data_IF_225281749294
#
_entry.id   IF_225281749294
#
_cell.length_a   1.000
_cell.length_b   1.000
_cell.length_c   1.000
_cell.angle_alpha   90.00
_cell.angle_beta   90.00
_cell.angle_gamma   90.00
#
_symmetry.space_group_name_H-M   'P 1'
#
loop_
_entity.id
_entity.type
_entity.pdbx_description
1 polymer ?
#
# COMPACT_ATOMS: atom_id res chain seq x y z
N UNK A 1 18.71 4.17 -5.56
CA UNK A 1 17.88 4.87 -5.33
C UNK A 1 17.42 3.54 -4.14
N UNK A 2 17.02 4.57 -2.69
CA UNK A 2 16.67 3.27 -1.81
C UNK A 2 15.13 3.49 -1.56
N UNK A 3 14.41 2.25 -1.39
CA UNK A 3 13.12 2.13 -1.62
C UNK A 3 12.47 0.77 -0.56
N UNK A 4 11.60 1.84 -0.01
CA UNK A 4 10.50 1.16 0.94
C UNK A 4 9.08 0.06 0.63
N UNK A 5 9.00 -1.05 1.41
CA UNK A 5 7.99 -1.61 1.03
C UNK A 5 7.08 -1.93 1.96
N UNK A 6 6.19 -1.03 2.33
CA UNK A 6 5.50 -0.99 3.64
C UNK A 6 4.14 -1.58 3.54
N UNK A 7 3.72 -2.41 4.37
CA UNK A 7 2.51 -3.21 4.39
C UNK A 7 2.06 -3.88 5.32
N UNK A 8 0.35 -3.83 5.64
CA UNK A 8 -0.07 -4.31 6.63
C UNK A 8 -0.94 -5.66 5.48
N UNK A 9 -0.91 -7.05 6.11
CA UNK A 9 -1.95 -8.07 5.43
C UNK A 9 -1.83 -9.11 6.75
N UNK A 10 -3.62 -9.39 6.58
CA UNK A 10 -4.61 -10.24 7.87
C UNK A 10 -4.26 -11.48 7.31
N UNK A 11 -4.34 -11.29 6.00
CA UNK A 11 -5.22 -13.06 5.04
C UNK A 11 -4.20 -13.30 4.14
N UNK A 12 -2.98 -12.58 3.77
CA UNK A 12 -2.41 -13.18 2.84
C UNK A 12 -2.14 -12.44 1.59
N UNK A 13 -3.01 -11.54 1.44
CA UNK A 13 -3.34 -11.10 -0.22
C UNK A 13 -2.92 -9.90 -0.53
N UNK A 14 -2.54 -8.92 0.59
CA UNK A 14 -1.79 -7.66 0.38
C UNK A 14 0.15 -7.97 0.60
N UNK A 15 0.10 -9.26 1.04
CA UNK A 15 1.24 -10.01 1.08
C UNK A 15 2.46 -10.68 -0.13
N UNK A 16 0.94 -11.21 -0.86
CA UNK A 16 1.33 -11.92 -2.43
C UNK A 16 2.00 -10.11 -2.72
N UNK A 17 1.26 -9.36 -2.84
CA UNK A 17 1.23 -8.39 -3.82
C UNK A 17 2.63 -7.47 -3.22
N UNK A 18 2.73 -7.57 -2.22
CA UNK A 18 4.05 -6.75 -1.24
C UNK A 18 5.26 -7.43 -1.95
N UNK A 19 5.56 -8.69 -1.71
CA UNK A 19 6.64 -9.96 -2.32
C UNK A 19 6.73 -9.48 -3.20
N UNK A 20 5.83 -9.40 -4.72
CA UNK A 20 5.91 -9.21 -5.79
C UNK A 20 6.24 -7.59 -6.03
N UNK A 21 6.00 -6.85 -5.60
CA UNK A 21 6.27 -5.43 -5.74
C UNK A 21 8.30 -5.52 -5.48
N UNK A 22 8.65 -5.96 -4.36
CA UNK A 22 9.77 -6.08 -3.82
C UNK A 22 10.50 -6.81 -4.62
N UNK A 23 10.27 -8.16 -5.16
CA UNK A 23 10.88 -8.86 -6.06
C UNK A 23 11.18 -8.09 -7.49
N UNK A 24 10.02 -7.45 -8.14
CA UNK A 24 10.38 -6.57 -9.49
C UNK A 24 11.00 -5.30 -8.82
N UNK A 25 11.40 -4.59 -7.64
CA UNK A 25 12.54 -3.55 -7.36
C UNK A 25 13.72 -4.18 -7.30
N UNK A 26 13.96 -5.60 -7.13
CA UNK A 26 15.23 -6.50 -6.91
C UNK A 26 15.90 -6.85 -8.31
N UNK A 27 14.82 -7.19 -9.26
CA UNK A 27 15.14 -7.23 -10.20
C UNK A 27 16.08 -6.33 -11.23
N UNK A 28 15.36 -4.79 -10.93
CA UNK A 28 15.58 -3.54 -11.08
C UNK A 28 17.02 -3.58 -10.52
N UNK A 29 17.92 -4.35 -10.08
CA UNK A 29 19.09 -4.04 -9.37
C UNK A 29 19.00 -2.52 -7.70
N UNK A 30 18.03 -2.35 -7.47
CA UNK A 30 17.49 -1.63 -6.17
C UNK A 30 17.19 -2.29 -5.00
N UNK A 31 17.76 -1.38 -4.19
CA UNK A 31 18.08 -2.00 -2.58
C UNK A 31 16.39 -1.36 -2.09
N UNK A 32 15.56 -2.82 -1.86
CA UNK A 32 14.60 -2.26 -0.92
C UNK A 32 14.25 -3.11 0.45
N UNK A 33 13.72 -2.36 1.27
CA UNK A 33 13.53 -2.44 2.48
C UNK A 33 11.72 -2.79 2.20
N UNK A 34 11.43 -4.52 2.62
CA UNK A 34 10.15 -4.77 2.83
C UNK A 34 9.77 -4.80 4.33
N UNK A 35 8.95 -4.56 5.01
CA UNK A 35 8.93 -4.04 6.29
C UNK A 35 6.69 -4.47 6.42
N UNK A 36 6.58 -5.35 6.90
CA UNK A 36 4.95 -5.66 7.42
C UNK A 36 4.99 -5.03 8.90
N UNK A 37 4.05 -4.31 8.64
CA UNK A 37 3.20 -3.41 10.00
C UNK A 37 2.78 -4.88 10.62
N UNK A 38 2.88 -5.40 11.55
CA UNK A 38 2.58 -5.99 12.72
C UNK A 38 1.90 -5.42 13.82
N UNK A 39 2.40 -4.12 14.28
CA UNK A 39 1.57 -3.48 15.44
C UNK A 39 2.27 -2.12 15.28
N UNK A 40 2.94 -1.27 16.39
CA UNK A 40 3.41 0.43 16.51
C UNK A 40 4.45 0.18 16.72
N UNK A 41 4.82 -0.69 16.86
CA UNK A 41 6.66 -0.93 17.63
C UNK A 41 7.41 -1.25 16.91
N UNK A 42 6.95 -0.39 14.74
CA UNK A 42 7.55 -0.45 13.93
C UNK A 42 8.68 0.89 13.94
N UNK A 43 9.97 0.86 14.35
CA UNK A 43 10.91 2.21 14.71
C UNK A 43 11.09 2.32 12.95
N UNK A 44 10.83 3.17 12.36
CA UNK A 44 11.20 3.89 10.48
C UNK A 44 11.69 5.18 10.32
N UNK A 45 11.98 5.45 10.06
CA UNK A 45 12.08 6.76 9.38
C UNK A 45 11.99 7.00 7.72
N UNK A 46 10.54 7.00 7.61
CA UNK A 46 10.43 7.59 5.82
C UNK A 46 10.74 8.19 5.09
N UNK A 47 11.64 9.21 5.52
CA UNK A 47 12.54 10.00 5.49
C UNK A 47 13.49 9.71 4.60
N UNK A 48 14.46 8.83 4.83
CA UNK A 48 15.85 7.80 4.75
C UNK A 48 15.21 7.29 2.85
N UNK A 49 14.43 6.99 2.59
CA UNK A 49 13.52 6.54 1.52
C UNK A 49 13.15 7.81 0.21
N UNK A 50 13.97 7.47 -1.22
CA UNK A 50 13.86 7.90 -2.30
C UNK A 50 12.32 7.37 -2.84
N UNK A 51 11.65 6.27 -2.81
CA UNK A 51 10.21 5.40 -3.17
C UNK A 51 9.82 4.69 -2.19
N UNK A 52 8.85 5.14 -1.89
CA UNK A 52 7.99 4.33 -0.73
C UNK A 52 6.69 3.71 -1.95
N UNK A 53 6.70 2.27 -1.52
CA UNK A 53 5.40 1.54 -1.63
C UNK A 53 4.44 1.35 -0.40
N UNK A 54 3.69 1.82 -0.04
CA UNK A 54 2.78 1.24 0.90
C UNK A 54 1.08 0.75 0.84
N UNK A 55 1.23 -0.57 1.72
CA UNK A 55 -0.08 -1.20 0.98
C UNK A 55 -0.84 -1.53 2.19
N UNK A 56 -2.01 -1.69 1.83
CA UNK A 56 -2.91 -3.04 3.02
C UNK A 56 -4.09 -3.11 2.21
N UNK A 57 -4.46 -4.61 3.12
CA UNK A 57 -6.00 -4.94 3.07
C UNK A 57 -6.95 -3.56 3.21
N UNK A 58 -8.22 -4.16 2.65
CA UNK A 58 -9.41 -2.96 2.64
C UNK A 58 -10.29 -3.28 3.87
N UNK A 59 -10.20 -2.95 4.90
CA UNK A 59 -10.94 -3.08 5.83
C UNK A 59 -12.29 -2.08 6.42
N UNK A 60 -13.61 -2.25 6.36
CA UNK A 60 -14.57 -1.61 6.09
C UNK A 60 -14.14 0.17 5.74
N UNK A 61 -13.76 0.31 4.47
CA UNK A 61 -13.45 1.10 3.72
C UNK A 61 -12.18 2.17 3.96
N UNK A 62 -11.34 1.45 5.15
CA UNK A 62 -10.02 1.69 5.83
C UNK A 62 -9.20 0.96 5.52
N UNK A 63 -7.55 1.39 5.46
CA UNK A 63 -6.90 0.96 5.92
C UNK A 63 -6.62 -0.41 7.16
N UNK A 64 -5.89 -1.56 6.91
CA UNK A 64 -5.73 -2.30 8.64
C UNK A 64 -5.58 -1.32 9.61
N UNK A 65 -5.88 -1.29 10.90
CA UNK A 65 -5.44 -1.03 12.32
C UNK A 65 -4.15 -0.69 12.48
N UNK A 66 -3.54 -1.76 12.41
CA UNK A 66 -1.93 -1.51 12.43
C UNK A 66 -1.25 -0.48 12.08
N UNK A 67 -1.59 -0.34 10.69
CA UNK A 67 -1.22 0.91 9.40
C UNK A 67 -2.02 1.72 10.00
N UNK A 68 -3.05 2.19 10.16
CA UNK A 68 -3.66 3.11 10.59
C UNK A 68 -2.64 3.97 12.03
N UNK A 69 -2.39 3.32 12.59
CA UNK A 69 -1.96 3.53 13.91
C UNK A 69 -0.58 3.90 13.86
N UNK A 70 0.65 3.13 13.32
CA UNK A 70 2.00 3.52 12.66
C UNK A 70 1.78 4.83 11.91
N UNK A 71 0.91 5.05 11.07
CA UNK A 71 0.40 6.08 10.23
C UNK A 71 0.13 7.43 11.12
N UNK A 72 -0.37 7.57 11.94
CA UNK A 72 -0.59 8.64 12.87
C UNK A 72 0.75 8.68 13.95
N UNK A 73 1.55 7.76 14.47
CA UNK A 73 2.32 8.05 15.00
C UNK A 73 3.45 8.73 14.44
N UNK A 74 3.75 8.30 13.16
CA UNK A 74 4.64 8.95 11.98
C UNK A 74 4.44 10.37 11.94
N UNK A 75 2.97 10.47 11.93
CA UNK A 75 2.81 11.78 11.37
C UNK A 75 2.79 12.93 12.47
N UNK A 76 2.89 12.36 13.69
CA UNK A 76 2.80 12.91 15.21
C UNK A 76 4.30 13.33 15.25
N UNK A 77 4.91 12.18 15.28
CA UNK A 77 6.61 12.35 15.12
C UNK A 77 7.18 13.38 13.99
N UNK A 78 7.02 13.12 12.98
CA UNK A 78 7.20 14.76 11.65
C UNK A 78 6.65 15.69 11.50
N UNK A 79 5.18 16.06 12.29
CA UNK A 79 4.96 17.31 13.20
C UNK A 79 5.73 18.20 14.06
N UNK A 80 6.39 17.42 15.40
CA UNK A 80 7.00 17.47 16.40
C UNK A 80 8.31 17.98 15.72
N UNK A 81 9.09 17.24 14.76
CA UNK A 81 10.23 17.20 14.22
C UNK A 81 10.26 18.51 12.92
N UNK A 82 9.26 19.53 12.78
CA UNK A 82 9.27 20.58 11.63
C UNK A 82 9.02 19.74 10.00
N UNK A 83 8.93 18.49 10.41
CA UNK A 83 8.72 18.10 8.80
C UNK A 83 7.40 18.25 7.85
N UNK A 84 6.45 18.33 8.65
CA UNK A 84 4.87 18.69 7.87
C UNK A 84 4.92 19.92 8.00
N UNK A 85 5.08 20.70 7.32
CA UNK A 85 5.01 22.23 7.16
C UNK A 85 3.68 22.55 5.93
N UNK A 86 3.02 24.00 6.90
CA UNK A 86 1.90 24.26 5.99
C UNK A 86 1.95 24.35 3.97
N UNK A 87 1.05 24.08 3.13
CA UNK A 87 1.02 23.74 1.87
C UNK A 87 1.98 22.88 1.47
N UNK A 88 2.45 21.93 2.49
CA UNK A 88 3.15 20.74 2.13
C UNK A 88 4.15 20.75 1.25
N UNK A 89 5.33 21.66 0.85
CA UNK A 89 6.30 21.74 -0.32
C UNK A 89 6.53 20.60 -0.63
N UNK A 90 6.63 20.08 -2.10
CA UNK A 90 7.26 19.22 -2.85
C UNK A 90 8.87 18.82 -1.98
N UNK A 91 8.94 17.39 -2.13
CA UNK A 91 10.27 17.01 -1.26
C UNK A 91 10.69 16.45 -2.80
N UNK A 92 12.09 17.04 -3.48
CA UNK A 92 12.74 16.61 -4.71
C UNK A 92 12.70 15.08 -4.00
N UNK A 93 12.88 14.12 -5.38
CA UNK A 93 13.30 12.83 -5.63
C UNK A 93 12.26 12.03 -4.23
N UNK A 94 11.29 12.28 -3.86
CA UNK A 94 10.18 11.42 -2.66
C UNK A 94 9.56 11.35 -3.68
N UNK A 95 8.72 10.14 -3.85
CA UNK A 95 8.01 9.06 -4.39
C UNK A 95 6.98 8.23 -3.85
N UNK A 96 6.11 8.06 -4.04
CA UNK A 96 4.96 7.11 -2.86
C UNK A 96 4.15 6.53 -3.82
N UNK A 97 3.98 5.24 -4.39
CA UNK A 97 2.69 4.30 -4.98
C UNK A 97 2.19 3.59 -3.77
N UNK A 98 0.80 4.11 -3.60
CA UNK A 98 -0.37 3.58 -2.43
C UNK A 98 -0.79 2.53 -3.13
N UNK A 99 -0.80 1.21 -2.42
CA UNK A 99 -1.76 0.41 -3.05
C UNK A 99 -2.56 -0.68 -2.08
N UNK A 100 -3.43 -1.23 -2.50
CA UNK A 100 -4.33 -2.42 -1.66
C UNK A 100 -4.76 -3.17 -2.37
N UNK A 101 -5.43 -4.20 -1.62
CA UNK A 101 -6.19 -5.20 -1.82
C UNK A 101 -7.17 -5.31 -1.13
N UNK A 102 -8.40 -5.52 -2.19
CA UNK A 102 -9.88 -5.44 -1.50
C UNK A 102 -10.75 -6.83 -2.83
N UNK A 103 -11.90 -7.25 -1.79
CA UNK A 103 -13.24 -7.75 -2.22
C UNK A 103 -13.99 -7.12 -2.99
N UNK A 104 -14.21 -6.03 -2.58
CA UNK A 104 -15.57 -4.76 -2.95
C UNK A 104 -16.87 -5.96 -3.08
N UNK A 105 -17.25 -6.21 -2.16
CA UNK A 105 -18.45 -7.03 -2.27
C UNK A 105 -19.87 -6.50 -2.82
N UNK A 106 -20.04 -5.34 -2.43
CA UNK A 106 -21.08 -4.12 -2.40
C UNK A 106 -21.05 -3.08 -3.90
N UNK A 107 -19.87 -2.26 -3.74
CA UNK A 107 -19.76 -1.30 -4.15
C UNK A 107 -18.61 -1.27 -5.12
N UNK A 108 -17.69 -2.51 -5.06
CA UNK A 108 -16.52 -2.69 -6.12
C UNK A 108 -15.43 -1.52 -5.50
N UNK A 109 -14.58 -0.95 -6.40
CA UNK A 109 -13.59 -0.29 -5.93
C UNK A 109 -13.58 1.12 -4.98
N UNK A 110 -14.93 1.24 -5.10
CA UNK A 110 -15.27 2.11 -4.22
C UNK A 110 -15.64 2.03 -2.69
N UNK A 111 -15.57 0.65 -2.43
CA UNK A 111 -14.97 0.36 -0.77
C UNK A 111 -13.40 0.59 -0.70
N UNK A 112 -12.26 0.70 -1.73
CA UNK A 112 -11.22 0.89 -1.47
C UNK A 112 -10.52 2.22 -2.07
N UNK A 113 -11.02 2.72 -2.32
CA UNK A 113 -10.85 4.51 -2.82
C UNK A 113 -10.31 5.45 -1.50
N UNK A 114 -11.20 4.73 -0.23
CA UNK A 114 -10.90 5.80 1.07
C UNK A 114 -9.77 5.16 1.67
N UNK A 115 -9.77 3.60 1.68
CA UNK A 115 -7.94 3.41 2.48
C UNK A 115 -7.14 4.04 1.76
N UNK A 116 -7.26 3.91 0.04
CA UNK A 116 -5.67 4.39 -0.21
C UNK A 116 -5.79 5.84 -0.61
N UNK A 117 -6.89 7.13 -0.04
CA UNK A 117 -6.81 8.41 0.14
C UNK A 117 -5.98 8.21 1.43
N UNK A 118 -6.39 7.92 2.39
CA UNK A 118 -5.82 7.77 3.49
C UNK A 118 -4.79 7.49 3.83
N UNK A 119 -4.36 6.39 3.21
CA UNK A 119 -2.90 6.14 3.06
C UNK A 119 -2.54 7.37 2.55
N UNK A 120 -2.02 7.89 1.35
CA UNK A 120 -1.96 8.76 0.72
C UNK A 120 -1.37 10.16 1.49
N UNK A 121 -2.50 10.49 2.52
CA UNK A 121 -1.92 11.78 3.17
C UNK A 121 -0.94 11.40 4.02
N UNK A 122 -0.05 10.81 4.65
CA UNK A 122 1.13 10.58 5.16
C UNK A 122 1.99 11.25 3.75
N UNK A 123 2.17 10.77 3.17
CA UNK A 123 3.26 10.92 2.31
C UNK A 123 2.80 12.64 1.42
N UNK A 124 1.32 12.93 1.49
CA UNK A 124 1.16 14.29 0.67
C UNK A 124 1.98 15.14 1.77
N UNK A 125 1.29 15.25 3.11
CA UNK A 125 1.83 15.97 4.21
C UNK A 125 3.69 16.28 4.14
N UNK A 126 4.05 14.98 4.14
CA UNK A 126 5.72 15.18 3.54
C UNK A 126 6.18 14.97 2.71
N UNK A 127 5.35 16.01 1.69
CA UNK A 127 5.77 16.56 0.56
C UNK A 127 6.21 15.31 -0.56
N UNK A 128 6.07 14.15 -0.22
CA UNK A 128 6.18 13.05 -1.41
C UNK A 128 5.27 13.39 -2.59
N UNK A 129 5.34 13.20 -3.67
CA UNK A 129 5.11 12.93 -4.95
C UNK A 129 4.22 11.59 -5.80
N UNK A 130 2.90 11.26 -5.23
CA UNK A 130 1.77 10.05 -5.25
C UNK A 130 1.94 10.07 -6.61
N UNK A 131 2.77 9.11 -7.16
CA UNK A 131 3.09 8.83 -8.65
C UNK A 131 1.62 7.84 -9.03
N UNK A 132 1.21 6.74 -8.19
CA UNK A 132 0.15 6.39 -8.46
C UNK A 132 -1.03 5.47 -7.30
N UNK A 133 -1.65 5.15 -7.61
CA UNK A 133 -2.54 4.20 -6.24
C UNK A 133 -3.14 2.97 -7.09
N UNK A 134 -3.04 2.22 -6.72
CA UNK A 134 -3.27 0.53 -6.86
C UNK A 134 -4.14 -0.03 -6.18
N UNK A 135 -5.05 -0.70 -6.42
CA UNK A 135 -6.12 -1.81 -7.01
C UNK A 135 -6.41 -2.79 -7.22
N UNK A 136 -5.64 -3.51 -6.26
CA UNK A 136 -5.79 -5.31 -6.72
C UNK A 136 -6.72 -5.99 -5.99
N UNK A 137 -7.29 -6.74 -6.48
CA UNK A 137 -8.68 -7.56 -6.51
C UNK A 137 -7.96 -8.80 -5.33
N UNK A 138 -8.17 -8.67 -4.47
CA UNK A 138 -8.39 -9.74 -3.58
C UNK A 138 -9.49 -10.51 -2.94
N UNK A 139 -9.36 -11.98 -2.71
CA UNK A 139 -10.94 -12.56 -2.66
C UNK A 139 -10.67 -12.77 -1.16
N UNK A 140 -12.01 -12.90 -0.43
CA UNK A 140 -12.36 -13.26 1.07
C UNK A 140 -11.94 -14.53 1.50
N UNK A 141 -10.81 -14.34 2.68
CA UNK A 141 -10.12 -15.81 3.06
C UNK A 141 -10.75 -16.23 4.27
N UNK A 142 -11.71 -15.04 4.97
CA UNK A 142 -12.21 -15.61 6.17
C UNK A 142 -13.56 -16.01 6.04
N UNK A 143 -13.90 -17.95 6.89
CA UNK A 143 -14.57 -18.30 6.67
C UNK A 143 -16.05 -17.73 6.33
N UNK A 144 -16.31 -16.68 7.70
CA UNK A 144 -17.86 -16.08 7.23
C UNK A 144 -17.59 -14.83 6.21
N UNK A 145 -16.48 -14.46 5.69
CA UNK A 145 -17.03 -13.39 4.20
C UNK A 145 -16.84 -14.62 3.12
N UNK A 146 -15.86 -15.43 2.73
CA UNK A 146 -16.11 -16.80 1.64
C UNK A 146 -16.89 -16.37 0.72
N UNK A 147 -18.18 -15.95 1.24
CA UNK A 147 -19.27 -16.35 0.09
C UNK A 147 -19.26 -15.30 -0.43
N UNK A 148 -18.81 -13.95 -0.11
CA UNK A 148 -18.70 -12.75 -0.73
C UNK A 148 -17.46 -12.69 -1.74
N UNK A 149 -17.03 -13.68 -1.93
CA UNK A 149 -15.73 -13.96 -3.15
C UNK A 149 -16.38 -14.68 -4.27
N UNK A 150 -17.86 -15.09 -4.70
CA UNK A 150 -18.76 -15.32 -5.38
C UNK A 150 -19.72 -14.62 -5.97
N UNK A 151 -20.27 -14.26 -4.89
CA UNK A 151 -21.65 -13.47 -5.05
C UNK A 151 -21.28 -11.78 -4.85
N UNK A 152 -19.87 -11.82 -4.82
CA UNK A 152 -19.74 -10.27 -5.13
C UNK A 152 -19.96 -9.51 -5.79
N UNK A 153 -20.12 -7.89 -6.19
CA UNK A 153 -20.04 -7.10 -7.37
C UNK A 153 -19.02 -7.42 -8.35
N UNK A 154 -17.87 -7.89 -7.74
CA UNK A 154 -16.88 -8.32 -8.92
C UNK A 154 -16.67 -9.42 -9.51
N UNK A 155 -18.15 -10.39 -8.93
CA UNK A 155 -18.34 -11.80 -9.80
C UNK A 155 -17.46 -12.81 -8.41
N UNK A 156 -17.10 -13.21 -10.14
CA UNK A 156 -15.89 -14.59 -8.93
C UNK A 156 -14.46 -14.39 -8.76
N UNK A 157 -14.17 -14.10 -7.60
CA UNK A 157 -12.78 -13.84 -7.11
C UNK A 157 -11.53 -14.04 -6.58
N UNK A 158 -12.00 -15.87 -7.00
CA UNK A 158 -11.56 -16.42 -5.92
C UNK A 158 -10.18 -16.52 -6.64
N UNK A 159 -9.29 -16.81 -5.49
CA UNK A 159 -7.74 -17.11 -6.10
C UNK A 159 -7.12 -16.20 -6.24
N UNK A 160 -7.81 -14.44 -6.08
CA UNK A 160 -7.02 -13.22 -6.31
C UNK A 160 -6.36 -12.84 -4.96
N UNK A 161 -5.09 -12.33 -5.13
CA UNK A 161 -4.59 -11.78 -6.32
C UNK A 161 -4.12 -13.25 -7.07
N UNK A 162 -3.66 -13.44 -8.29
CA UNK A 162 -3.43 -14.77 -9.12
C UNK A 162 -2.27 -14.22 -10.23
N UNK A 163 -1.36 -14.99 -10.64
CA UNK A 163 -0.13 -14.87 -11.60
C UNK A 163 -0.58 -13.89 -12.67
N UNK A 164 -1.56 -13.38 -13.03
CA UNK A 164 -2.17 -12.27 -13.72
C UNK A 164 -1.92 -11.19 -13.24
N UNK A 165 -2.62 -10.73 -12.11
CA UNK A 165 -2.55 -9.62 -11.10
C UNK A 165 -1.23 -9.26 -10.60
N UNK A 166 -0.31 -10.63 -10.74
CA UNK A 166 1.10 -10.02 -10.11
C UNK A 166 2.05 -9.52 -11.05
N UNK A 167 1.88 -10.45 -12.45
CA UNK A 167 2.98 -9.67 -13.33
C UNK A 167 2.15 -8.63 -14.01
N UNK A 168 0.98 -7.96 -13.56
CA UNK A 168 0.55 -6.46 -14.15
C UNK A 168 1.16 -5.77 -12.79
N UNK A 169 1.24 -6.04 -11.27
CA UNK A 169 1.96 -5.32 -10.25
C UNK A 169 3.69 -5.29 -10.84
N UNK A 170 4.24 -6.36 -11.68
CA UNK A 170 5.75 -6.30 -11.91
C UNK A 170 5.88 -5.19 -12.64
N UNK A 171 5.08 -5.59 -13.65
CA UNK A 171 5.38 -4.61 -14.80
C UNK A 171 4.77 -2.76 -14.38
N UNK A 172 3.83 -2.47 -13.35
CA UNK A 172 3.76 -1.28 -13.08
C UNK A 172 5.04 -0.51 -12.43
N UNK A 173 5.61 -1.95 -11.01
CA UNK A 173 7.05 -1.66 -10.82
C UNK A 173 7.71 -1.10 -11.74
N UNK A 174 8.12 -1.41 -12.58
CA UNK A 174 8.94 -1.59 -13.69
C UNK A 174 8.97 -0.15 -14.46
N UNK A 175 7.46 0.48 -14.64
CA UNK A 175 7.40 1.69 -15.16
C UNK A 175 7.39 3.06 -14.04
N UNK A 176 7.39 2.42 -13.00
CA UNK A 176 7.52 3.61 -11.90
C UNK A 176 9.12 3.70 -11.97
N UNK A 177 10.05 2.91 -11.27
CA UNK A 177 11.24 3.15 -11.29
C UNK A 177 12.37 3.27 -12.28
N UNK A 178 12.04 3.23 -13.68
CA UNK A 178 12.57 3.95 -14.74
C UNK A 178 12.73 5.24 -14.99
N UNK A 179 12.13 6.28 -13.67
CA UNK A 179 12.51 7.56 -13.84
C UNK A 179 13.50 8.29 -13.42
#
# INVERSE_FOLDING_TARGET
MKVLNLYFSATGNTEKVAMRISEAVQELGCEVDTLKVTGKDLEIDILNYNFVFAGSGVYAQLPGTPLIELFKELMQKYRKAGEVKPTSPRRPSAYAVVYCTYGGAHTGINEAIPAVKYMGQLFDHLGYTIMAEWYTVGEYKTEKLRGHSVAGRLGDIRGRPNEEDLRDIAARVKGMLQI
#
